data_IF_767440566544
#
_entry.id   IF_767440566544
#
_cell.length_a   1.000
_cell.length_b   1.000
_cell.length_c   1.000
_cell.angle_alpha   90.00
_cell.angle_beta   90.00
_cell.angle_gamma   90.00
#
_symmetry.space_group_name_H-M   'P 1'
#
loop_
_entity.id
_entity.type
_entity.pdbx_description
1 polymer ?
#
# COMPACT_ATOMS: atom_id res chain seq x y z
N UNK A 1 5.66 9.34 -16.30
CA UNK A 1 4.89 8.56 -14.93
C UNK A 1 3.98 7.36 -15.33
N UNK A 2 3.50 7.75 -16.40
CA UNK A 2 2.49 6.09 -16.62
C UNK A 2 3.11 4.92 -16.37
N UNK A 3 4.74 4.98 -17.11
CA UNK A 3 5.26 3.85 -16.89
C UNK A 3 6.09 3.21 -15.15
N UNK A 4 6.30 4.27 -14.66
CA UNK A 4 6.69 4.35 -13.32
C UNK A 4 5.43 3.64 -12.60
N UNK A 5 4.55 4.23 -12.59
CA UNK A 5 3.69 3.60 -11.65
C UNK A 5 2.82 2.23 -12.25
N UNK A 6 2.89 1.59 -13.43
CA UNK A 6 2.46 0.16 -14.23
C UNK A 6 3.43 -0.14 -13.38
N UNK A 7 5.27 0.20 -13.36
CA UNK A 7 6.35 -0.39 -12.60
C UNK A 7 5.87 -1.16 -10.98
N UNK A 8 5.76 -0.02 -10.74
CA UNK A 8 5.42 -0.21 -9.22
C UNK A 8 4.22 -1.04 -8.84
N UNK A 9 3.17 -1.29 -9.88
CA UNK A 9 1.63 -1.85 -9.23
C UNK A 9 2.04 -3.34 -9.71
N UNK A 10 2.90 -3.75 -11.07
CA UNK A 10 3.21 -5.01 -11.76
C UNK A 10 4.20 -5.27 -10.55
N UNK A 11 5.22 -4.86 -10.03
CA UNK A 11 5.88 -5.41 -8.84
C UNK A 11 5.50 -5.70 -7.42
N UNK A 12 4.77 -4.75 -7.29
CA UNK A 12 3.58 -5.30 -5.86
C UNK A 12 2.96 -6.76 -6.21
N UNK A 13 2.21 -6.70 -7.45
CA UNK A 13 1.41 -8.07 -7.58
C UNK A 13 2.25 -9.21 -7.77
N UNK A 14 3.84 -8.90 -8.43
CA UNK A 14 4.34 -10.15 -8.24
C UNK A 14 4.92 -10.74 -7.80
N UNK A 15 5.55 -9.65 -6.90
CA UNK A 15 6.27 -10.38 -5.49
C UNK A 15 5.25 -10.83 -4.58
N UNK A 16 3.75 -9.86 -4.60
CA UNK A 16 2.88 -10.64 -3.85
C UNK A 16 2.67 -12.32 -4.24
N UNK A 17 2.68 -12.40 -5.33
CA UNK A 17 2.05 -13.95 -6.26
C UNK A 17 3.27 -15.04 -5.49
N UNK A 18 4.37 -14.17 -6.28
CA UNK A 18 5.86 -15.01 -5.36
C UNK A 18 5.48 -15.25 -4.06
N UNK A 19 5.15 -14.58 -3.50
CA UNK A 19 5.41 -15.07 -1.38
C UNK A 19 4.09 -15.78 -1.33
N UNK A 20 2.98 -15.85 -1.94
CA UNK A 20 1.99 -16.18 -2.16
C UNK A 20 2.92 -18.49 -2.22
N UNK A 21 3.42 -18.60 -3.75
CA UNK A 21 4.18 -19.47 -4.06
C UNK A 21 4.48 -19.94 -2.97
N UNK A 22 6.20 -19.28 -2.41
CA UNK A 22 6.81 -19.92 -1.91
C UNK A 22 6.03 -19.80 -0.30
N UNK A 23 4.71 -19.26 0.14
CA UNK A 23 4.42 -20.22 1.41
C UNK A 23 3.46 -21.60 0.78
N UNK A 24 3.17 -21.90 -0.49
CA UNK A 24 2.50 -22.93 -1.07
C UNK A 24 0.96 -22.45 -1.05
N UNK A 25 0.80 -20.95 -1.19
CA UNK A 25 -0.70 -20.91 -1.33
C UNK A 25 -0.53 -20.78 -2.96
N UNK A 26 -1.97 -20.89 -3.68
CA UNK A 26 -1.93 -20.54 -4.99
C UNK A 26 -2.71 -19.49 -5.15
N UNK A 27 -3.14 -18.36 -4.43
CA UNK A 27 -3.40 -16.98 -4.88
C UNK A 27 -2.90 -16.15 -3.79
N UNK A 28 -3.21 -14.49 -3.70
CA UNK A 28 -3.01 -13.65 -3.11
C UNK A 28 -3.94 -12.66 -3.21
N UNK A 29 -4.60 -12.54 -2.01
CA UNK A 29 -5.12 -11.19 -1.74
C UNK A 29 -4.18 -9.60 -1.42
N UNK A 30 -4.29 -9.01 -2.14
CA UNK A 30 -3.34 -8.02 -1.86
C UNK A 30 -3.90 -6.69 -1.82
N UNK A 31 -3.59 -5.75 -0.76
CA UNK A 31 -4.18 -4.36 0.07
C UNK A 31 -3.42 -3.97 -0.47
N UNK A 32 -3.49 -2.72 -1.20
CA UNK A 32 -2.96 -1.83 -1.38
C UNK A 32 -3.46 -0.15 -1.50
N UNK A 33 -2.57 1.09 -0.97
CA UNK A 33 -3.15 2.20 -1.54
C UNK A 33 -3.14 2.82 -2.07
N UNK A 34 -4.15 3.90 -2.55
CA UNK A 34 -4.19 4.45 -3.81
C UNK A 34 -2.71 5.59 -4.32
N UNK A 35 -1.69 4.80 -4.12
CA UNK A 35 -0.04 4.90 -4.53
C UNK A 35 0.40 6.06 -5.12
N UNK A 36 0.74 7.18 -5.15
CA UNK A 36 0.81 8.60 -5.96
C UNK A 36 -0.34 9.51 -5.96
N UNK A 37 -1.17 9.57 -5.51
CA UNK A 37 -2.63 10.06 -5.69
C UNK A 37 -2.74 10.85 -4.24
N UNK A 38 -1.58 11.13 -3.29
CA UNK A 38 -1.56 11.42 -2.39
C UNK A 38 -0.97 13.22 -2.51
N UNK A 39 -0.46 13.09 -1.17
CA UNK A 39 0.81 14.77 -0.92
C UNK A 39 1.76 15.22 -2.19
N UNK A 40 2.13 14.42 -3.20
CA UNK A 40 2.95 14.69 -3.87
C UNK A 40 1.78 15.66 -4.97
N UNK A 41 0.87 15.45 -5.27
CA UNK A 41 0.36 15.89 -6.36
C UNK A 41 -0.12 17.37 -5.89
N UNK A 42 -0.55 17.80 -4.56
CA UNK A 42 -0.50 18.95 -3.78
C UNK A 42 -0.08 20.28 -4.41
N UNK A 43 1.30 20.08 -4.82
CA UNK A 43 2.18 21.41 -5.47
C UNK A 43 1.53 21.48 -7.01
N UNK A 44 1.12 20.23 -7.74
CA UNK A 44 0.33 20.63 -9.10
C UNK A 44 -0.97 21.24 -8.80
N UNK A 45 -1.02 22.10 -10.13
CA UNK A 45 -2.72 22.51 -10.64
C UNK A 45 -3.46 21.53 -10.83
N UNK A 46 -4.92 21.73 -10.71
CA UNK A 46 -5.79 20.78 -10.68
C UNK A 46 -5.89 19.75 -12.71
N UNK A 47 -5.27 20.71 -13.20
CA UNK A 47 -5.31 19.69 -14.81
C UNK A 47 -4.20 18.44 -15.01
N UNK A 48 -3.10 19.17 -14.48
CA UNK A 48 -1.88 18.57 -13.91
C UNK A 48 -2.19 17.25 -12.92
N UNK A 49 -2.93 17.12 -11.79
CA UNK A 49 -3.17 16.33 -10.97
C UNK A 49 -4.10 15.51 -11.65
N UNK A 50 -5.21 15.74 -11.92
CA UNK A 50 -6.43 15.28 -12.92
C UNK A 50 -5.35 13.96 -13.77
N UNK A 51 -4.61 14.74 -14.46
CA UNK A 51 -3.47 14.08 -15.57
C UNK A 51 -2.79 13.00 -14.75
N UNK A 52 -2.26 13.38 -13.56
CA UNK A 52 -1.96 12.43 -13.18
C UNK A 52 -2.48 11.04 -12.32
N UNK A 53 -3.54 11.62 -11.80
CA UNK A 53 -4.57 10.61 -11.59
C UNK A 53 -5.50 9.29 -11.87
N UNK A 54 -5.80 9.86 -13.56
CA UNK A 54 -5.62 9.18 -14.68
C UNK A 54 -4.78 8.29 -14.79
N UNK A 55 -4.03 8.62 -14.97
CA UNK A 55 -2.49 7.57 -15.16
C UNK A 55 -2.34 6.47 -14.42
N UNK A 56 -2.62 6.76 -13.03
CA UNK A 56 -2.23 6.05 -11.67
C UNK A 56 -3.45 4.84 -12.11
N UNK A 57 -4.86 5.41 -12.51
CA UNK A 57 -5.67 4.40 -12.82
C UNK A 57 -5.26 3.88 -13.83
N UNK A 58 -5.23 4.16 -15.09
CA UNK A 58 -4.84 3.21 -16.15
C UNK A 58 -3.57 2.43 -16.07
N UNK A 59 -2.70 2.43 -15.09
CA UNK A 59 -1.83 1.43 -14.94
C UNK A 59 -2.52 0.47 -14.20
N UNK A 60 -2.89 0.93 -13.04
CA UNK A 60 -3.27 -0.05 -12.15
C UNK A 60 -4.73 -0.88 -13.13
N UNK A 61 -5.59 -0.76 -13.79
CA UNK A 61 -6.30 -1.46 -14.78
C UNK A 61 -5.65 -2.53 -15.57
N UNK A 62 -4.51 -2.06 -15.89
CA UNK A 62 -3.67 -2.78 -16.60
C UNK A 62 -3.09 -3.63 -16.43
N UNK A 63 -2.45 -3.13 -15.09
CA UNK A 63 -1.90 -4.42 -14.49
C UNK A 63 -2.73 -5.46 -13.80
N UNK A 64 -3.86 -5.38 -13.25
CA UNK A 64 -4.83 -6.31 -12.65
C UNK A 64 -5.38 -7.13 -13.59
N UNK A 65 -5.38 -6.54 -14.95
CA UNK A 65 -5.35 -7.92 -15.82
C UNK A 65 -4.74 -9.04 -16.18
N UNK A 66 -3.51 -8.43 -15.65
CA UNK A 66 -2.48 -9.78 -15.27
C UNK A 66 -2.63 -11.03 -13.63
N UNK A 67 -3.37 -10.31 -13.28
CA UNK A 67 -3.63 -11.13 -12.47
C UNK A 67 -4.42 -12.45 -12.14
N UNK A 68 -3.83 -13.33 -11.95
CA UNK A 68 -4.94 -15.09 -11.51
C UNK A 68 -6.10 -14.98 -11.53
N UNK A 69 -7.17 -15.58 -11.41
CA UNK A 69 -8.86 -15.48 -11.79
C UNK A 69 -9.04 -15.32 -9.89
N UNK A 70 -8.36 -16.01 -9.34
CA UNK A 70 -8.71 -16.10 -8.01
C UNK A 70 -7.91 -15.57 -7.21
N UNK A 71 -6.82 -14.79 -7.29
CA UNK A 71 -6.08 -13.72 -6.75
C UNK A 71 -6.83 -12.09 -6.72
N UNK A 72 -6.49 -10.98 -5.96
CA UNK A 72 -7.43 -10.36 -5.85
C UNK A 72 -6.60 -8.57 -5.53
N UNK A 73 -6.77 -7.65 -6.06
CA UNK A 73 -5.99 -6.27 -5.82
C UNK A 73 -7.16 -5.43 -4.95
N UNK A 74 -7.09 -5.17 -3.84
CA UNK A 74 -8.26 -4.27 -2.90
C UNK A 74 -7.23 -2.66 -3.11
N UNK A 75 -7.77 -2.11 -3.88
CA UNK A 75 -7.25 -0.67 -3.94
C UNK A 75 -7.94 0.08 -3.02
N UNK A 76 -7.12 0.53 -1.81
CA UNK A 76 -8.00 1.55 -0.89
C UNK A 76 -7.73 2.79 -0.94
N UNK A 77 -8.87 3.53 -1.44
CA UNK A 77 -9.10 5.17 -1.46
C UNK A 77 -9.69 5.70 -0.18
N UNK A 78 -8.57 6.48 0.02
CA UNK A 78 -8.68 7.35 1.56
C UNK A 78 -9.35 8.60 1.20
N UNK A 79 -10.32 9.11 1.69
CA UNK A 79 -11.34 10.59 1.49
C UNK A 79 -11.54 10.84 -0.25
N UNK A 80 -12.41 9.64 -0.64
CA UNK A 80 -12.76 9.54 -2.11
C UNK A 80 -13.16 10.84 -2.77
N UNK A 81 -14.06 12.03 -1.70
CA UNK A 81 -14.29 13.18 -2.06
C UNK A 81 -13.25 14.29 -2.58
N UNK A 82 -11.90 14.05 -2.05
CA UNK A 82 -10.98 14.74 -2.79
C UNK A 82 -10.16 14.30 -4.16
N UNK A 83 -11.00 13.59 -4.97
CA UNK A 83 -10.81 13.29 -5.78
C UNK A 83 -11.92 13.62 -7.18
N UNK A 84 -11.74 14.21 -8.07
CA UNK A 84 -12.42 13.89 -9.23
C UNK A 84 -13.72 13.13 -9.51
N UNK A 85 -14.98 13.40 -9.51
CA UNK A 85 -16.16 12.50 -9.47
C UNK A 85 -15.84 11.38 -10.62
N UNK A 86 -15.63 12.20 -12.19
CA UNK A 86 -15.01 11.36 -13.24
C UNK A 86 -14.11 10.01 -12.92
N UNK A 87 -12.63 10.23 -12.10
CA UNK A 87 -12.05 9.81 -11.32
C UNK A 87 -12.42 7.94 -10.45
N UNK A 88 -13.35 8.75 -9.43
CA UNK A 88 -14.13 7.59 -8.83
C UNK A 88 -15.00 6.54 -9.95
N UNK A 89 -15.62 6.96 -10.51
CA UNK A 89 -16.61 6.44 -11.27
C UNK A 89 -15.73 5.51 -12.44
N UNK A 90 -14.79 5.43 -12.86
CA UNK A 90 -13.91 5.17 -13.46
C UNK A 90 -13.50 3.39 -12.64
N UNK A 91 -13.35 4.29 -11.91
CA UNK A 91 -12.51 2.80 -10.19
C UNK A 91 -13.69 1.75 -10.04
N UNK A 92 -15.38 2.28 -9.60
CA UNK A 92 -16.07 2.00 -9.73
C UNK A 92 -16.42 1.14 -10.37
N UNK A 93 -16.61 1.40 -12.23
CA UNK A 93 -16.96 0.48 -13.13
C UNK A 93 -15.95 -0.85 -13.38
N UNK A 94 -14.97 -0.34 -13.51
CA UNK A 94 -13.99 -1.27 -13.41
C UNK A 94 -14.25 -2.39 -12.07
N UNK A 95 -14.08 -1.70 -10.85
CA UNK A 95 -14.59 -2.65 -9.92
C UNK A 95 -15.84 -4.03 -9.88
N UNK A 96 -16.86 -3.25 -10.43
CA UNK A 96 -18.14 -4.15 -10.78
C UNK A 96 -17.88 -4.78 -12.04
N UNK A 97 -16.90 -4.60 -13.45
CA UNK A 97 -16.33 -5.15 -14.02
C UNK A 97 -15.18 -6.79 -14.03
N UNK A 98 -14.54 -6.47 -13.23
CA UNK A 98 -13.34 -6.97 -12.92
C UNK A 98 -13.50 -7.54 -11.71
N UNK A 99 -13.33 -8.83 -11.60
CA UNK A 99 -13.84 -9.90 -10.35
C UNK A 99 -12.42 -10.03 -10.37
N UNK A 100 -11.27 -9.29 -10.36
CA UNK A 100 -9.81 -9.61 -9.53
C UNK A 100 -9.71 -8.04 -9.11
N UNK A 101 -10.24 -7.39 -9.57
CA UNK A 101 -10.48 -6.00 -8.96
C UNK A 101 -11.28 -5.60 -7.57
N UNK A 102 -11.18 -5.12 -6.26
CA UNK A 102 -11.82 -4.67 -5.61
C UNK A 102 -11.86 -3.30 -5.04
N UNK A 103 -12.53 -1.83 -5.07
CA UNK A 103 -12.20 -0.87 -4.32
C UNK A 103 -13.17 -1.02 -3.03
N UNK A 104 -12.18 0.02 -2.24
CA UNK A 104 -12.75 0.16 -0.80
C UNK A 104 -12.11 1.40 -0.46
N UNK A 105 -13.13 2.49 -0.47
CA UNK A 105 -13.45 3.64 -0.16
C UNK A 105 -14.01 3.82 1.37
N UNK A 106 -13.30 5.31 1.79
CA UNK A 106 -13.55 5.17 3.10
C UNK A 106 -12.61 6.41 3.65
N UNK A 107 -13.30 7.44 4.59
CA UNK A 107 -12.49 8.43 5.00
C UNK A 107 -11.62 8.48 6.27
N UNK A 108 -11.87 7.32 6.88
CA UNK A 108 -10.77 7.05 8.11
C UNK A 108 -9.98 5.75 7.64
N UNK A 109 -8.30 5.31 7.41
CA UNK A 109 -7.99 4.49 7.30
C UNK A 109 -8.13 3.06 8.01
N UNK A 110 -8.72 2.95 9.16
CA UNK A 110 -9.35 2.15 9.95
C UNK A 110 -10.39 1.17 9.07
N UNK A 111 -10.69 2.03 8.53
CA UNK A 111 -12.32 1.74 7.97
C UNK A 111 -12.15 0.79 6.13
N UNK A 112 -11.01 1.51 5.93
CA UNK A 112 -10.63 1.42 4.30
C UNK A 112 -9.10 -0.43 4.57
N UNK A 113 -8.35 -0.48 4.99
CA UNK A 113 -7.63 -1.27 5.46
C UNK A 113 -8.17 -2.21 6.34
N UNK A 114 -8.17 -3.30 5.85
CA UNK A 114 -8.38 -4.46 6.98
C UNK A 114 -6.94 -5.03 7.22
N UNK A 115 -6.92 -5.72 8.67
CA UNK A 115 -5.39 -6.32 8.97
C UNK A 115 -5.18 -7.81 8.11
N UNK A 116 -4.26 -8.25 8.11
CA UNK A 116 -3.77 -8.85 7.44
C UNK A 116 -4.20 -10.66 7.98
N UNK A 117 -4.87 -10.52 9.26
CA UNK A 117 -5.63 -12.04 9.49
C UNK A 117 -6.92 -11.76 8.85
N UNK A 118 -7.96 -10.29 8.33
CA UNK A 118 -8.64 -11.02 7.52
C UNK A 118 -9.04 -11.54 6.19
N UNK A 119 -7.00 -10.99 5.47
CA UNK A 119 -7.12 -11.05 4.35
C UNK A 119 -6.62 -12.43 3.93
N UNK A 120 -5.98 -13.16 5.07
CA UNK A 120 -5.31 -14.51 4.80
C UNK A 120 -6.29 -15.80 5.05
N UNK A 121 -6.15 -16.74 3.84
CA UNK A 121 -7.02 -17.84 4.43
C UNK A 121 -6.20 -19.10 4.21
N UNK A 122 -6.85 -20.40 4.43
CA UNK A 122 -5.88 -21.26 3.79
C UNK A 122 -5.50 -21.82 2.10
N UNK A 123 -6.20 -20.94 1.47
CA UNK A 123 -5.87 -20.94 -0.04
C UNK A 123 -5.46 -20.00 -0.53
N UNK A 124 -5.29 -18.25 0.10
CA UNK A 124 -4.89 -17.28 -0.24
C UNK A 124 -4.43 -16.47 1.01
N UNK A 125 -2.83 -16.33 0.47
CA UNK A 125 -2.13 -15.19 1.21
C UNK A 125 -2.59 -13.57 1.11
N UNK A 126 -2.92 -13.13 2.08
CA UNK A 126 -3.12 -11.62 2.49
C UNK A 126 -1.74 -10.80 2.59
N UNK A 127 -1.50 -9.98 1.75
CA UNK A 127 -0.55 -9.23 1.71
C UNK A 127 -1.44 -7.72 1.56
N UNK A 128 -0.80 -6.64 2.48
CA UNK A 128 -0.87 -5.46 3.11
C UNK A 128 0.25 -4.84 2.96
N UNK A 129 0.52 -3.67 1.53
CA UNK A 129 0.82 -2.94 1.26
C UNK A 129 1.00 -1.03 1.91
N UNK A 130 2.21 -1.32 2.64
CA UNK A 130 2.65 0.02 3.03
C UNK A 130 3.42 1.22 2.13
N UNK A 131 2.17 2.16 1.56
CA UNK A 131 2.70 3.63 0.97
C UNK A 131 3.83 4.27 2.09
N UNK A 132 4.79 4.18 2.30
CA UNK A 132 5.87 4.64 3.41
C UNK A 132 6.12 5.90 2.46
N UNK A 133 6.58 7.58 3.04
CA UNK A 133 7.17 8.32 2.92
C UNK A 133 8.61 7.97 3.22
N UNK A 134 9.28 7.98 2.16
CA UNK A 134 10.86 7.17 2.14
C UNK A 134 11.50 8.26 2.97
N UNK A 135 11.38 9.49 3.26
CA UNK A 135 11.46 10.74 4.28
C UNK A 135 11.21 10.70 5.86
N UNK A 136 10.24 9.57 5.51
CA UNK A 136 9.13 9.54 7.12
C UNK A 136 10.44 8.28 7.86
N UNK A 137 11.18 8.70 9.18
CA UNK A 137 11.43 7.69 9.68
C UNK A 137 10.24 7.36 10.88
N UNK A 138 10.48 6.23 11.35
CA UNK A 138 9.65 5.65 12.03
C UNK A 138 9.17 5.83 13.08
N UNK A 139 8.06 6.09 13.17
CA UNK A 139 7.46 7.23 14.30
C UNK A 139 7.37 8.55 14.27
N UNK A 140 7.69 8.90 13.17
CA UNK A 140 7.62 10.52 13.02
C UNK A 140 6.03 11.08 12.52
N UNK A 141 4.86 9.81 12.73
CA UNK A 141 3.74 10.63 12.33
C UNK A 141 3.21 10.31 14.09
N UNK A 142 1.96 11.53 14.42
CA UNK A 142 1.61 11.35 15.75
C UNK A 142 0.67 10.49 16.09
N UNK A 143 0.33 10.01 17.37
CA UNK A 143 -0.23 8.83 17.54
C UNK A 143 -1.65 9.19 16.97
N UNK A 144 -2.23 10.44 17.09
CA UNK A 144 -3.13 11.15 16.27
C UNK A 144 -3.69 11.26 14.89
N UNK A 145 -2.28 11.37 14.18
CA UNK A 145 -2.74 11.19 12.98
C UNK A 145 -2.70 9.96 11.99
N UNK A 146 -4.55 9.94 11.49
CA UNK A 146 -5.03 9.40 10.75
C UNK A 146 -3.94 9.12 9.68
N UNK A 147 -2.88 8.61 9.24
CA UNK A 147 -2.43 8.81 8.45
C UNK A 147 -1.44 7.23 8.26
N UNK A 148 -1.23 6.89 7.23
CA UNK A 148 -0.25 5.58 7.39
C UNK A 148 1.05 5.18 8.38
N UNK A 149 0.98 6.73 8.62
CA UNK A 149 2.56 6.92 9.71
C UNK A 149 1.84 6.98 11.13
N UNK A 150 0.71 6.97 11.09
CA UNK A 150 -0.14 7.49 12.64
C UNK A 150 -0.15 5.89 13.01
N UNK A 151 -0.67 5.39 11.81
CA UNK A 151 -1.50 3.50 12.24
C UNK A 151 0.19 2.78 12.47
N UNK A 152 1.21 3.21 11.96
CA UNK A 152 2.85 2.21 12.11
C UNK A 152 2.86 3.32 13.30
N UNK A 153 2.73 3.88 13.47
CA UNK A 153 3.37 4.58 14.85
C UNK A 153 2.44 4.46 16.28
N UNK A 154 0.99 3.36 16.05
CA UNK A 154 0.23 3.45 16.58
C UNK A 154 0.22 1.67 16.96
N UNK A 155 0.39 1.27 16.09
CA UNK A 155 0.57 -0.04 16.36
C UNK A 155 2.40 -0.46 16.57
N UNK A 156 2.83 0.33 16.18
CA UNK A 156 4.84 0.05 16.58
C UNK A 156 4.58 1.26 18.16
N UNK A 157 2.98 1.59 18.59
CA UNK A 157 3.98 1.74 19.84
C UNK A 157 4.68 0.98 21.01
N UNK A 158 4.71 -0.35 21.18
CA UNK A 158 6.13 -1.40 21.64
C UNK A 158 6.83 -0.95 21.05
N UNK A 159 7.35 -1.13 19.62
CA UNK A 159 8.38 -0.70 18.54
C UNK A 159 8.88 0.50 19.36
N UNK A 160 8.04 1.62 19.16
CA UNK A 160 8.61 3.23 19.32
C UNK A 160 9.11 3.53 20.36
N UNK A 161 8.57 2.58 21.55
CA UNK A 161 8.94 2.43 23.04
C UNK A 161 10.58 2.05 23.12
N UNK A 162 10.21 0.97 22.26
CA UNK A 162 11.90 0.09 22.64
C UNK A 162 12.78 1.03 21.48
N UNK A 163 12.73 2.05 20.25
CA UNK A 163 13.57 2.71 19.44
C UNK A 163 13.54 3.83 20.43
N UNK A 164 12.75 4.42 21.13
CA UNK A 164 13.02 5.58 22.36
C UNK A 164 13.84 4.89 23.78
N UNK A 165 14.23 3.98 23.47
CA UNK A 165 14.85 3.70 24.46
C UNK A 165 16.32 3.69 24.03
N UNK A 166 17.67 4.45 24.81
CA UNK A 166 18.96 4.57 24.20
C UNK A 166 19.91 3.50 23.72
N UNK A 167 19.46 2.41 24.30
CA UNK A 167 20.29 1.07 24.71
C UNK A 167 19.29 0.41 23.38
N UNK A 168 18.55 0.40 23.16
CA UNK A 168 17.71 0.17 21.49
C UNK A 168 18.11 0.30 20.18
N UNK A 169 18.29 1.69 20.42
CA UNK A 169 18.29 3.04 19.51
C UNK A 169 20.03 2.65 19.48
N UNK A 170 20.74 2.59 20.44
CA UNK A 170 22.50 1.94 20.08
C UNK A 170 23.04 0.62 19.45
N UNK A 171 21.81 -0.36 19.68
CA UNK A 171 21.97 -1.63 19.15
C UNK A 171 21.22 -2.00 17.70
N UNK A 172 20.06 -0.98 17.32
CA UNK A 172 20.14 -0.80 16.08
C UNK A 172 20.59 0.16 15.42
N UNK A 173 20.84 1.08 16.05
CA UNK A 173 21.98 2.32 14.43
C UNK A 173 23.02 1.67 15.10
N UNK A 174 23.84 0.93 15.93
CA UNK A 174 25.25 0.64 15.70
C UNK A 174 25.58 -0.51 15.72
N UNK A 175 24.46 -1.49 16.22
CA UNK A 175 24.80 -3.42 15.77
C UNK A 175 24.45 -3.36 14.24
N UNK A 176 24.54 -2.88 13.44
CA UNK A 176 24.83 -3.41 11.76
C UNK A 176 23.47 -4.37 11.47
N UNK A 177 22.69 -5.13 12.44
CA UNK A 177 21.49 -5.93 11.86
C UNK A 177 20.57 -4.98 11.33
N UNK A 178 20.27 -4.03 11.56
CA UNK A 178 19.38 -3.12 10.78
C UNK A 178 19.69 -2.63 9.32
N UNK A 179 21.24 -2.29 9.34
CA UNK A 179 21.48 -1.35 8.12
C UNK A 179 22.05 -2.55 7.45
N UNK A 180 22.72 -4.16 7.74
CA UNK A 180 23.65 -4.66 7.31
C UNK A 180 22.71 -5.14 6.37
N UNK A 181 22.47 -4.71 4.77
CA UNK A 181 22.30 -5.57 3.46
C UNK A 181 22.21 -7.34 3.62
N UNK A 182 23.64 -7.98 3.98
CA UNK A 182 22.82 -9.08 4.37
C UNK A 182 22.05 -9.55 5.45
N UNK A 183 21.48 -8.98 5.96
CA UNK A 183 20.36 -9.15 7.11
C UNK A 183 19.13 -9.16 6.40
N UNK A 184 19.37 -8.22 5.53
CA UNK A 184 17.84 -8.03 4.80
C UNK A 184 17.44 -9.22 3.42
N UNK A 185 16.22 -10.12 3.83
CA UNK A 185 15.26 -10.72 2.99
C UNK A 185 14.72 -9.13 2.07
N UNK A 186 15.24 -9.75 1.10
CA UNK A 186 14.67 -8.63 -0.06
C UNK A 186 13.34 -9.72 -1.24
N UNK A 187 12.49 -9.55 -0.80
CA UNK A 187 11.62 -10.25 -1.21
C UNK A 187 11.21 -9.36 -2.94
#
# INVERSE_FOLDING_TARGET
YYDRQFEIFNTIITASLDMARKNNLPDATIQVPFIGAGCYLKSLNIAQKNKCIELIIRAIMNTVSSIPDKSKLHLCVFNPAEFDTSHMTVLRNFANSCGQFVLKEGNQEGNVMNGLDNLTTNTNLGVVVNAWDTLSLIGNGGAKDYSVDGFMVANAGGFNNQFRNSSYLHNAVFNKHYFNPDSWIVV
#
